data_IF_911639561966
#
_entry.id   IF_911639561966
#
_cell.length_a   1.000
_cell.length_b   1.000
_cell.length_c   1.000
_cell.angle_alpha   90.00
_cell.angle_beta   90.00
_cell.angle_gamma   90.00
#
_symmetry.space_group_name_H-M   'P 1'
#
loop_
_entity.id
_entity.type
_entity.pdbx_description
1 polymer ?
#
# COMPACT_ATOMS: atom_id res chain seq x y z
N UNK A 1 -2.33 -41.57 -7.33
CA UNK A 1 -2.17 -40.31 -6.16
C UNK A 1 -1.16 -39.45 -7.33
N UNK A 2 -0.94 -38.45 -8.11
CA UNK A 2 -0.06 -37.71 -8.62
C UNK A 2 0.17 -36.62 -7.35
N UNK A 3 1.70 -36.73 -6.93
CA UNK A 3 2.76 -35.69 -6.04
C UNK A 3 1.56 -34.16 -6.70
N UNK A 4 1.40 -33.30 -6.20
CA UNK A 4 1.66 -31.66 -6.45
C UNK A 4 2.71 -31.65 -7.16
N UNK A 5 2.56 -30.86 -8.19
CA UNK A 5 3.74 -30.48 -8.79
C UNK A 5 4.59 -29.27 -8.05
N UNK A 6 5.79 -29.43 -7.64
CA UNK A 6 6.89 -28.39 -6.74
C UNK A 6 6.64 -27.23 -7.42
N UNK A 7 6.46 -27.06 -8.60
CA UNK A 7 6.62 -25.49 -9.26
C UNK A 7 5.45 -24.86 -9.55
N UNK A 8 4.20 -25.59 -9.08
CA UNK A 8 3.15 -25.02 -8.45
C UNK A 8 3.26 -24.12 -7.26
N UNK A 9 3.60 -24.40 -6.35
CA UNK A 9 4.50 -24.12 -4.83
C UNK A 9 5.49 -22.56 -5.15
N UNK A 10 5.75 -22.81 -5.73
CA UNK A 10 6.91 -21.45 -6.32
C UNK A 10 5.71 -20.13 -6.21
N UNK A 11 4.96 -20.37 -7.79
CA UNK A 11 4.22 -19.21 -8.44
C UNK A 11 3.15 -18.42 -7.37
N UNK A 12 3.43 -19.49 -6.64
CA UNK A 12 2.01 -18.63 -5.81
C UNK A 12 2.88 -17.47 -4.10
N UNK A 13 4.23 -17.97 -4.37
CA UNK A 13 4.84 -17.30 -3.32
C UNK A 13 5.70 -15.67 -4.11
N UNK A 14 5.74 -15.79 -5.12
CA UNK A 14 6.04 -14.16 -6.07
C UNK A 14 4.48 -13.32 -6.65
N UNK A 15 3.36 -13.75 -5.65
CA UNK A 15 2.73 -12.99 -6.24
C UNK A 15 2.36 -11.72 -5.06
N UNK A 16 2.35 -10.28 -5.81
CA UNK A 16 1.99 -9.33 -4.59
C UNK A 16 1.00 -10.05 -3.32
N UNK A 17 1.25 -9.18 -2.46
CA UNK A 17 0.58 -9.51 -1.16
C UNK A 17 -1.24 -8.09 -1.38
N UNK A 18 -2.01 -8.55 -1.80
CA UNK A 18 -3.14 -7.52 -1.97
C UNK A 18 -3.63 -7.10 -0.72
N UNK A 19 -3.23 -7.17 0.74
CA UNK A 19 -3.75 -6.66 1.45
C UNK A 19 -2.25 -5.63 1.78
N UNK A 20 -0.93 -5.63 0.75
CA UNK A 20 -0.21 -4.03 1.26
C UNK A 20 -0.41 -3.41 0.38
N UNK A 21 -0.44 -2.19 0.50
CA UNK A 21 -0.99 -1.04 -0.19
C UNK A 21 0.42 0.17 0.52
N UNK A 22 0.83 0.97 -0.90
CA UNK A 22 1.87 1.55 -0.38
C UNK A 22 1.07 3.09 -0.97
N UNK A 23 1.11 4.33 -0.29
CA UNK A 23 1.08 5.63 -0.75
C UNK A 23 2.04 6.74 -0.74
N UNK A 24 1.96 7.03 -2.45
CA UNK A 24 3.31 7.85 -2.50
C UNK A 24 3.18 9.28 -1.78
N UNK A 25 4.16 9.55 -1.50
CA UNK A 25 4.21 11.04 -0.93
C UNK A 25 3.13 12.53 -1.15
N UNK A 26 2.83 12.64 -2.08
CA UNK A 26 1.96 13.67 -2.76
C UNK A 26 0.63 13.07 -2.66
N UNK A 27 0.02 11.72 -2.27
CA UNK A 27 -1.25 11.29 -1.24
C UNK A 27 -1.15 11.25 -0.07
N UNK A 28 0.07 11.00 0.28
CA UNK A 28 0.03 11.24 1.85
C UNK A 28 0.17 12.54 2.42
N UNK A 29 0.57 13.79 1.33
CA UNK A 29 -0.04 14.93 1.59
C UNK A 29 -1.14 15.35 1.69
N UNK A 30 -1.56 14.87 0.79
CA UNK A 30 -3.04 15.61 0.10
C UNK A 30 -4.12 14.70 0.95
N UNK A 31 -3.87 13.34 1.90
CA UNK A 31 -4.41 12.93 3.22
C UNK A 31 -4.49 14.08 4.31
N UNK A 32 -3.66 14.66 4.27
CA UNK A 32 -3.16 15.42 5.86
C UNK A 32 -3.73 16.67 5.14
N UNK A 33 -3.66 17.32 3.90
CA UNK A 33 -3.69 18.81 4.05
C UNK A 33 -4.87 19.10 3.36
N UNK A 34 -5.36 18.24 2.64
CA UNK A 34 -7.09 18.12 1.45
C UNK A 34 -7.97 17.61 1.88
N UNK A 35 -7.59 16.16 2.34
CA UNK A 35 -8.17 15.07 2.19
C UNK A 35 -9.07 14.75 0.70
N UNK A 36 -9.94 14.71 0.31
CA UNK A 36 -11.03 13.89 -0.64
C UNK A 36 -10.55 12.82 -0.78
N UNK A 37 -10.20 12.52 -2.25
CA UNK A 37 -9.65 10.84 -2.74
C UNK A 37 -9.19 10.34 -1.85
N UNK A 38 -7.69 10.91 -1.96
CA UNK A 38 -6.31 10.39 -0.54
C UNK A 38 -6.97 10.25 0.53
N UNK A 39 -7.80 10.68 1.37
CA UNK A 39 -8.44 10.31 2.82
C UNK A 39 -9.31 9.29 2.87
N UNK A 40 -10.25 9.14 1.43
CA UNK A 40 -11.31 8.34 1.42
C UNK A 40 -10.58 7.04 1.02
N UNK A 41 -9.36 6.84 -0.01
CA UNK A 41 -8.42 5.97 -0.22
C UNK A 41 -8.01 5.32 0.97
N UNK A 42 -6.87 6.15 1.53
CA UNK A 42 -6.39 5.73 2.93
C UNK A 42 -7.20 5.73 4.26
N UNK A 43 -8.89 6.00 4.57
CA UNK A 43 -9.74 5.43 5.51
C UNK A 43 -9.65 3.69 5.24
N UNK A 44 -9.95 3.42 3.95
CA UNK A 44 -10.65 2.03 3.45
C UNK A 44 -9.10 1.04 4.31
N UNK A 45 -7.63 1.60 3.55
CA UNK A 45 -6.45 0.86 4.42
C UNK A 45 -6.59 1.42 6.02
N UNK A 46 -6.72 1.66 6.76
CA UNK A 46 -6.79 2.58 8.02
C UNK A 46 -7.90 2.21 8.87
N UNK A 47 -8.69 1.25 8.18
CA UNK A 47 -10.08 0.80 8.58
C UNK A 47 -9.96 -0.84 9.18
N UNK A 48 -8.70 -1.59 8.63
CA UNK A 48 -8.76 -2.83 8.32
C UNK A 48 -7.15 -2.88 8.65
N UNK A 49 -7.08 -3.73 10.39
CA UNK A 49 -5.89 -4.32 10.71
C UNK A 49 -5.37 -5.73 10.02
N UNK A 50 -5.66 -5.66 9.27
CA UNK A 50 -4.91 -6.73 8.60
C UNK A 50 -4.83 -5.77 7.18
N UNK A 51 -5.38 -4.85 6.36
CA UNK A 51 -4.28 -4.02 5.57
C UNK A 51 -3.22 -2.90 5.80
N UNK A 52 -1.96 -3.51 5.52
CA UNK A 52 -0.61 -2.78 5.53
C UNK A 52 -0.52 -1.63 4.64
N UNK A 53 -0.47 -0.59 5.29
CA UNK A 53 0.37 1.02 4.93
C UNK A 53 2.02 0.84 4.94
N UNK A 54 2.76 0.51 3.77
CA UNK A 54 3.83 -0.06 3.25
C UNK A 54 4.85 1.35 3.28
N UNK A 55 5.69 1.32 4.07
CA UNK A 55 6.72 2.65 3.66
C UNK A 55 7.86 2.52 4.20
N UNK A 56 8.94 3.01 3.38
CA UNK A 56 10.19 3.25 3.71
C UNK A 56 10.55 4.27 4.73
N UNK A 57 11.92 4.69 5.30
CA UNK A 57 12.09 5.92 5.57
C UNK A 57 12.30 7.05 4.66
N UNK A 58 12.72 7.06 3.27
CA UNK A 58 13.24 7.56 2.60
C UNK A 58 11.37 8.34 1.98
N UNK A 59 10.89 7.34 2.13
CA UNK A 59 9.27 7.86 1.71
C UNK A 59 8.80 8.85 2.94
N UNK A 60 8.66 8.57 4.06
CA UNK A 60 8.64 9.62 5.18
C UNK A 60 9.26 10.56 5.19
N UNK A 61 10.66 10.71 5.21
CA UNK A 61 11.40 12.07 4.62
C UNK A 61 11.12 12.57 3.87
N UNK A 62 10.60 12.36 2.10
CA UNK A 62 10.29 12.64 1.48
C UNK A 62 8.55 13.54 1.98
N UNK A 63 7.84 13.46 2.12
CA UNK A 63 6.62 13.43 3.03
C UNK A 63 6.66 14.43 3.98
N UNK A 64 7.50 14.17 4.81
CA UNK A 64 8.14 15.39 5.92
C UNK A 64 8.43 16.61 5.37
N UNK A 65 9.44 16.08 4.11
CA UNK A 65 10.26 17.61 3.53
C UNK A 65 8.88 18.35 2.81
N UNK A 66 8.11 17.55 1.96
CA UNK A 66 6.40 18.59 1.44
C UNK A 66 5.70 19.33 2.54
N UNK A 67 5.15 18.30 3.56
CA UNK A 67 4.73 18.90 4.59
C UNK A 67 5.42 19.95 4.92
N UNK A 68 6.57 20.03 5.34
CA UNK A 68 7.10 21.08 6.01
C UNK A 68 6.99 22.71 5.24
N UNK A 69 7.03 22.12 3.65
CA UNK A 69 7.23 23.06 2.40
C UNK A 69 5.33 23.80 2.42
N UNK A 70 5.39 23.09 2.77
CA UNK A 70 3.26 23.50 2.03
C UNK A 70 2.35 23.94 3.72
N UNK A 71 2.77 23.53 4.31
CA UNK A 71 2.66 24.07 5.65
C UNK A 71 3.61 24.49 6.70
N UNK A 72 3.77 23.47 7.73
CA UNK A 72 4.44 23.81 8.31
C UNK A 72 5.67 22.69 8.95
N UNK A 73 6.88 22.82 9.80
CA UNK A 73 7.78 21.58 10.52
C UNK A 73 7.01 21.09 11.62
N UNK A 74 6.21 21.49 12.27
CA UNK A 74 5.83 21.22 13.48
C UNK A 74 4.90 19.98 13.09
N UNK A 75 3.52 20.36 12.29
CA UNK A 75 3.23 19.43 11.64
C UNK A 75 3.69 18.52 11.02
N UNK A 76 4.65 19.01 10.25
CA UNK A 76 5.32 17.59 9.78
C UNK A 76 6.28 16.78 10.38
N UNK A 77 6.78 16.78 11.71
CA UNK A 77 7.12 16.34 12.64
C UNK A 77 6.05 15.00 13.33
N UNK A 78 4.85 15.79 13.95
CA UNK A 78 3.37 15.01 14.33
C UNK A 78 3.12 14.04 13.47
N UNK A 79 3.34 14.91 11.65
CA UNK A 79 2.66 13.97 10.75
C UNK A 79 3.62 12.71 10.45
N UNK A 80 5.17 12.52 10.89
CA UNK A 80 5.84 11.89 10.34
C UNK A 80 6.10 10.69 11.52
N UNK A 81 5.96 10.98 12.76
CA UNK A 81 5.65 10.26 13.93
C UNK A 81 4.25 9.48 13.66
N UNK A 82 3.22 9.37 13.39
CA UNK A 82 2.06 9.37 13.25
C UNK A 82 1.95 8.38 11.98
N UNK A 83 2.98 8.25 10.89
CA UNK A 83 3.28 7.46 10.65
C UNK A 83 4.27 6.80 10.47
N UNK A 84 4.88 6.55 11.17
CA UNK A 84 6.51 5.30 11.94
C UNK A 84 5.49 4.24 12.56
N UNK A 85 4.47 4.89 13.30
CA UNK A 85 3.52 4.57 14.19
C UNK A 85 2.46 3.32 13.36
N UNK A 86 2.36 3.92 12.29
CA UNK A 86 0.95 2.93 11.38
C UNK A 86 1.90 2.55 10.35
N UNK A 87 2.96 2.64 9.76
CA UNK A 87 3.36 1.65 8.34
C UNK A 87 3.73 0.23 8.88
N UNK A 88 3.81 -0.71 8.11
CA UNK A 88 4.85 -1.76 7.88
C UNK A 88 6.13 -0.87 7.14
N UNK A 89 7.10 -1.16 7.84
CA UNK A 89 8.60 -0.47 7.57
C UNK A 89 9.53 -1.42 6.45
N UNK A 90 9.77 -1.08 5.54
CA UNK A 90 10.52 -1.90 4.59
C UNK A 90 12.06 -0.88 4.45
N UNK A 91 12.92 -1.44 4.12
CA UNK A 91 14.21 -1.33 3.76
C UNK A 91 14.82 -1.48 2.43
N UNK A 92 15.28 0.14 1.83
CA UNK A 92 15.18 -0.86 -0.04
C UNK A 92 16.64 0.01 -0.13
N UNK A 93 17.69 -0.02 -1.43
CA UNK A 93 18.69 0.82 -1.33
C UNK A 93 18.76 2.06 -2.19
N UNK A 94 19.24 2.99 -1.78
CA UNK A 94 19.23 4.14 -2.22
C UNK A 94 19.15 4.78 -3.48
N UNK A 95 18.49 5.29 -4.27
CA UNK A 95 18.58 6.06 -5.54
C UNK A 95 17.37 5.22 -6.02
N UNK A 96 16.66 4.14 -5.55
CA UNK A 96 15.59 3.97 -6.26
C UNK A 96 14.29 4.95 -5.90
N UNK A 97 13.27 5.10 -6.64
CA UNK A 97 12.46 6.31 -6.07
C UNK A 97 11.42 5.84 -4.77
N UNK A 98 10.60 6.11 -3.91
CA UNK A 98 10.72 5.27 -2.28
C UNK A 98 9.79 5.21 -3.00
N UNK A 99 8.51 5.25 -3.05
CA UNK A 99 7.06 4.71 -2.92
C UNK A 99 7.47 3.33 -4.03
N UNK A 100 7.88 3.55 -5.45
CA UNK A 100 8.04 2.09 -5.65
C UNK A 100 9.06 1.36 -5.17
N UNK A 101 10.22 1.47 -4.49
CA UNK A 101 11.10 1.22 -4.07
C UNK A 101 10.43 0.14 -2.37
N UNK A 102 8.92 0.99 -1.69
CA UNK A 102 8.45 0.69 -0.92
C UNK A 102 7.67 -0.28 -1.32
N UNK A 103 6.92 -0.28 -2.70
CA UNK A 103 6.03 -1.73 -3.34
C UNK A 103 7.14 -2.59 -3.19
N UNK A 104 7.93 -2.83 -4.18
CA UNK A 104 8.89 -3.80 -4.47
C UNK A 104 9.11 -4.25 -3.17
N UNK A 105 9.47 -4.11 -2.25
CA UNK A 105 10.53 -4.48 -1.16
C UNK A 105 9.33 -5.22 -0.16
N UNK A 106 8.74 -3.83 0.21
CA UNK A 106 6.85 -4.78 1.05
C UNK A 106 6.27 -5.79 0.51
N UNK A 107 5.94 -5.91 -0.92
CA UNK A 107 5.54 -6.83 -2.05
C UNK A 107 4.10 -6.56 -1.80
N UNK A 108 3.74 -5.14 -2.16
CA UNK A 108 2.97 -4.46 -2.36
C UNK A 108 1.87 -4.79 -3.47
N UNK A 109 0.38 -4.88 -3.58
CA UNK A 109 -0.14 -4.90 -4.60
C UNK A 109 -0.94 -3.59 -5.07
N UNK A 110 -0.51 -2.59 -4.40
CA UNK A 110 -1.26 -1.32 -4.46
C UNK A 110 -0.26 -0.05 -4.54
N UNK A 111 0.06 0.79 -5.22
CA UNK A 111 1.03 1.54 -5.37
C UNK A 111 -0.83 2.77 -5.85
N UNK A 112 -0.40 4.00 -4.63
CA UNK A 112 -1.34 5.49 -4.94
C UNK A 112 -0.50 6.47 -5.36
N UNK A 113 -0.69 7.29 -5.86
CA UNK A 113 0.36 8.27 -6.78
C UNK A 113 -0.64 9.02 -7.43
N UNK A 114 -0.43 10.18 -7.22
CA UNK A 114 -0.87 10.92 -8.20
C UNK A 114 0.10 11.40 -9.31
N UNK A 115 0.89 10.85 -9.05
CA UNK A 115 2.31 10.72 -10.52
C UNK A 115 1.59 10.20 -11.54
N UNK A 116 1.48 10.67 -12.47
CA UNK A 116 0.52 10.62 -13.38
C UNK A 116 1.82 9.37 -15.03
N UNK A 117 3.24 9.50 -14.66
CA UNK A 117 4.41 9.27 -15.13
C UNK A 117 4.60 8.08 -14.83
N UNK A 118 4.16 7.30 -13.58
CA UNK A 118 4.10 6.51 -12.60
C UNK A 118 3.23 5.77 -12.87
N UNK A 119 2.37 6.25 -13.21
CA UNK A 119 1.02 5.44 -14.05
C UNK A 119 0.56 5.41 -15.74
N UNK A 120 1.93 5.80 -15.70
CA UNK A 120 1.61 5.87 -17.29
C UNK A 120 1.66 4.39 -18.15
N UNK A 121 1.75 4.00 -19.10
CA UNK A 121 1.42 2.45 -19.47
C UNK A 121 3.04 2.15 -19.79
N UNK A 122 3.90 3.27 -20.21
CA UNK A 122 4.94 3.23 -20.44
C UNK A 122 6.09 2.73 -19.35
N UNK A 123 5.68 3.56 -18.26
CA UNK A 123 6.29 2.74 -16.83
C UNK A 123 5.61 1.40 -16.84
N UNK A 124 4.26 1.37 -16.65
CA UNK A 124 4.06 0.09 -16.56
C UNK A 124 4.76 -1.14 -17.18
N UNK A 125 4.80 -0.71 -18.80
CA UNK A 125 6.16 -1.87 -18.98
C UNK A 125 7.30 -2.40 -18.94
N UNK A 126 8.11 -1.26 -18.15
CA UNK A 126 9.15 -1.13 -17.71
C UNK A 126 9.30 -2.00 -16.30
N UNK A 127 7.67 -2.00 -15.45
CA UNK A 127 7.78 -2.21 -13.88
C UNK A 127 6.96 -4.04 -14.31
N UNK A 128 6.12 -4.09 -15.25
CA UNK A 128 5.94 -5.72 -15.79
C UNK A 128 6.78 -6.46 -16.00
N UNK A 129 8.20 -5.76 -16.88
CA UNK A 129 9.39 -7.12 -16.55
C UNK A 129 9.99 -7.38 -14.93
N UNK A 130 9.07 -6.83 -13.72
CA UNK A 130 10.13 -7.00 -12.52
C UNK A 130 9.57 -6.81 -11.63
N UNK A 131 8.10 -6.03 -11.74
CA UNK A 131 7.06 -5.77 -10.48
C UNK A 131 5.43 -5.94 -10.49
N UNK A 132 4.86 -7.18 -9.93
CA UNK A 132 3.55 -7.18 -10.50
C UNK A 132 2.37 -5.82 -9.84
N UNK A 133 3.20 -4.50 -9.13
CA UNK A 133 2.21 -4.01 -8.26
C UNK A 133 1.12 -2.81 -9.60
N UNK A 134 -0.08 -2.88 -9.09
CA UNK A 134 -0.95 -1.92 -9.50
C UNK A 134 -0.82 -0.76 -9.23
N UNK A 135 -0.19 0.32 -9.99
CA UNK A 135 -0.32 1.90 -9.69
C UNK A 135 -0.97 2.51 -10.25
N UNK A 136 -2.04 3.19 -9.69
CA UNK A 136 -3.23 3.78 -9.79
C UNK A 136 -3.60 5.33 -8.85
N UNK A 137 -4.50 6.27 -9.38
CA UNK A 137 -4.51 7.06 -8.54
C UNK A 137 -5.49 6.77 -7.49
N UNK A 138 -6.15 7.78 -6.09
CA UNK A 138 -6.40 7.34 -5.18
C UNK A 138 -8.09 7.46 -5.37
N UNK A 139 -8.56 8.03 -5.97
CA UNK A 139 -9.52 7.94 -6.46
C UNK A 139 -10.47 6.20 -7.25
N UNK A 140 -9.76 5.94 -7.61
CA UNK A 140 -9.80 4.60 -8.78
C UNK A 140 -9.16 3.64 -7.74
N UNK A 141 -8.71 3.24 -6.92
CA UNK A 141 -8.43 2.90 -5.34
C UNK A 141 -9.77 3.13 -4.59
N UNK A 142 -10.02 4.21 -4.34
CA UNK A 142 -11.49 3.88 -3.35
C UNK A 142 -12.66 3.45 -3.76
N UNK A 143 -12.55 3.71 -5.20
CA UNK A 143 -13.76 2.96 -6.02
C UNK A 143 -13.93 1.44 -6.53
N UNK A 144 -12.23 0.96 -6.44
CA UNK A 144 -12.24 -0.59 -6.73
C UNK A 144 -12.24 -1.10 -5.43
N UNK A 145 -11.84 -0.71 -4.35
CA UNK A 145 -11.14 -1.47 -3.33
C UNK A 145 -11.98 -2.61 -2.62
N UNK A 146 -12.44 -3.79 -2.74
CA UNK A 146 -13.36 -4.29 -1.75
C UNK A 146 -13.05 -5.51 -0.69
N UNK A 147 -13.10 -4.66 0.58
CA UNK A 147 -12.67 -5.47 1.52
C UNK A 147 -12.86 -6.59 2.09
N UNK A 148 -14.70 -6.74 1.80
CA UNK A 148 -14.86 -8.19 1.47
C UNK A 148 -14.37 -9.62 1.00
N UNK A 149 -14.43 -8.94 -0.25
CA UNK A 149 -13.48 -9.90 -1.55
C UNK A 149 -12.68 -10.04 -0.90
N UNK A 150 -11.67 -9.06 -0.70
CA UNK A 150 -10.00 -9.18 -0.16
C UNK A 150 -10.06 -9.93 0.77
N UNK A 151 -10.83 -10.07 1.63
CA UNK A 151 -10.84 -10.39 2.83
C UNK A 151 -11.17 -12.02 2.94
N UNK A 152 -12.05 -12.60 1.83
CA UNK A 152 -12.17 -14.10 1.67
C UNK A 152 -11.38 -14.46 0.28
N UNK A 153 -10.70 -13.96 -0.17
CA UNK A 153 -9.48 -14.20 -0.67
C UNK A 153 -8.30 -14.32 -0.06
N UNK A 154 -8.25 -13.48 0.99
CA UNK A 154 -6.90 -13.70 2.15
C UNK A 154 -7.08 -15.72 3.18
N UNK A 155 -8.75 -15.48 3.42
CA UNK A 155 -8.76 -16.48 4.22
C UNK A 155 -8.86 -17.80 3.54
N UNK A 156 -9.19 -17.65 2.49
CA UNK A 156 -9.06 -18.99 1.15
C UNK A 156 -7.45 -19.21 0.74
N UNK A 157 -6.16 -18.60 0.97
CA UNK A 157 -5.10 -18.60 0.67
C UNK A 157 -4.52 -19.03 1.86
N UNK A 158 -5.16 -18.98 3.20
CA UNK A 158 -4.23 -19.52 4.12
C UNK A 158 -4.80 -21.34 4.28
N UNK A 159 -3.27 -21.48 3.78
CA UNK A 159 -3.11 -23.04 3.45
C UNK A 159 -3.76 -24.14 5.01
N UNK A 160 -3.55 -23.23 6.12
CA UNK A 160 -3.89 -24.19 7.52
C UNK A 160 -4.76 -23.29 8.24
N UNK A 161 -5.88 -23.89 8.35
CA UNK A 161 -6.92 -23.62 9.19
C UNK A 161 -7.14 -22.44 10.26
N UNK A 162 -6.75 -21.21 9.06
CA UNK A 162 -7.26 -19.82 9.94
C UNK A 162 -9.22 -20.17 9.75
N UNK A 163 -9.73 -19.54 10.80
CA UNK A 163 -11.25 -19.34 11.01
C UNK A 163 -11.77 -18.18 9.82
N UNK A 164 -12.00 -19.48 8.77
CA UNK A 164 -12.67 -18.94 7.46
C UNK A 164 -14.15 -18.31 7.87
N UNK A 165 -13.99 -16.76 8.17
CA UNK A 165 -15.46 -16.11 8.71
C UNK A 165 -15.68 -15.22 7.98
N UNK A 166 -16.74 -14.79 7.81
CA UNK A 166 -17.47 -13.95 6.93
C UNK A 166 -16.59 -12.51 7.58
N UNK A 167 -16.47 -11.69 6.31
CA UNK A 167 -15.90 -10.54 6.59
C UNK A 167 -16.70 -9.62 7.96
N UNK A 168 -15.97 -9.52 8.58
CA UNK A 168 -16.65 -9.01 9.89
C UNK A 168 -16.95 -7.66 10.12
N UNK A 169 -16.51 -6.48 8.73
CA UNK A 169 -16.62 -5.64 8.38
C UNK A 169 -15.21 -4.56 9.06
N UNK A 170 -15.28 -2.84 9.10
CA UNK A 170 -13.98 -2.57 10.03
C UNK A 170 -13.65 -2.84 11.24
N UNK A 171 -12.39 -2.92 11.65
CA UNK A 171 -11.94 -3.35 12.92
C UNK A 171 -11.38 -2.29 13.85
N UNK A 172 -11.35 -1.14 12.50
CA UNK A 172 -10.37 0.30 13.28
C UNK A 172 -11.03 1.39 12.96
N UNK A 173 -10.83 2.54 13.81
CA UNK A 173 -11.33 3.79 13.78
C UNK A 173 -10.45 4.58 12.58
N UNK A 174 -10.41 5.07 11.30
CA UNK A 174 -9.55 5.42 10.61
C UNK A 174 -8.87 6.92 10.75
N UNK A 175 -9.73 7.31 11.56
CA UNK A 175 -9.26 8.65 12.56
C UNK A 175 -8.90 8.66 13.39
N UNK A 176 -8.71 7.46 14.49
CA UNK A 176 -7.89 7.87 15.65
C UNK A 176 -6.64 7.96 16.31
#
# INVERSE_FOLDING_TARGET
MSEPDRSQRRGERDRPNPAHVVADADVLVADLLVGGDAREALDHVRRHSWVDLVASDPLLERTETLVARLADPDLAADHCERLEDERVRVEHPEGDHPALASAYRGNAAHLLTYDEALGSAQAGLSLQARVSVSVRPPDAFARLFDPESLYEALAADAENGGEGGAYPGPDRDPRA
#
